data_IF_005657278407
#
_entry.id   IF_005657278407
#
_cell.length_a   1.000
_cell.length_b   1.000
_cell.length_c   1.000
_cell.angle_alpha   90.00
_cell.angle_beta   90.00
_cell.angle_gamma   90.00
#
_symmetry.space_group_name_H-M   'P 1'
#
loop_
_entity.id
_entity.type
_entity.pdbx_description
1 polymer ?
#
# COMPACT_ATOMS: atom_id res chain seq x y z
N UNK A 1 -9.36 -3.87 12.80
CA UNK A 1 -10.00 -4.86 11.66
C UNK A 1 -9.15 -5.70 10.92
N UNK A 2 -9.60 -6.50 10.40
CA UNK A 2 -8.76 -7.57 8.98
C UNK A 2 -9.06 -7.08 7.79
N UNK A 3 -8.44 -6.97 7.10
CA UNK A 3 -8.74 -6.84 5.55
C UNK A 3 -8.10 -8.08 5.03
N UNK A 4 -8.68 -8.89 4.28
CA UNK A 4 -7.97 -9.88 3.12
C UNK A 4 -7.57 -9.34 1.78
N UNK A 5 -6.42 -10.07 1.70
CA UNK A 5 -5.59 -9.78 0.67
C UNK A 5 -5.14 -11.42 0.10
N UNK A 6 -5.81 -11.82 -0.97
CA UNK A 6 -5.31 -12.46 -1.49
C UNK A 6 -4.05 -12.84 -1.99
N UNK A 7 -3.57 -11.43 -2.54
CA UNK A 7 -2.77 -11.27 -3.56
C UNK A 7 -1.29 -11.11 -2.86
N UNK A 8 -1.54 -10.96 -1.61
CA UNK A 8 -0.51 -11.17 -0.51
C UNK A 8 0.60 -12.28 -0.36
N UNK A 9 1.74 -12.69 -1.96
CA UNK A 9 2.25 -13.68 -1.84
C UNK A 9 3.65 -13.43 -0.82
N UNK A 10 4.11 -14.48 -0.62
CA UNK A 10 5.46 -14.82 0.21
C UNK A 10 6.22 -13.98 0.08
N UNK A 11 6.45 -13.40 -1.66
CA UNK A 11 7.45 -12.50 -2.53
C UNK A 11 7.24 -10.96 -1.39
N UNK A 12 5.65 -11.04 -1.62
CA UNK A 12 5.68 -9.66 -1.02
C UNK A 12 6.10 -9.23 0.32
N UNK A 13 5.44 -10.16 0.93
CA UNK A 13 5.92 -10.76 2.39
C UNK A 13 7.79 -10.65 2.89
N UNK A 14 8.63 -11.49 2.27
CA UNK A 14 9.95 -10.75 2.20
C UNK A 14 10.70 -9.62 1.92
N UNK A 15 9.79 -9.42 0.45
CA UNK A 15 10.69 -8.11 0.10
C UNK A 15 9.77 -7.01 -0.84
N UNK A 16 8.53 -7.53 -0.64
CA UNK A 16 7.68 -6.52 -1.43
C UNK A 16 7.29 -4.80 -0.14
N UNK A 17 6.53 -3.78 -0.52
CA UNK A 17 5.49 -2.54 0.33
C UNK A 17 4.42 -3.13 0.06
N UNK A 18 3.82 -2.92 1.73
CA UNK A 18 2.65 -2.52 1.43
C UNK A 18 2.31 -1.38 2.35
N UNK A 19 1.39 -0.87 1.57
CA UNK A 19 0.64 0.83 1.67
C UNK A 19 -0.62 0.71 2.50
N UNK A 20 -0.82 1.06 3.55
CA UNK A 20 -2.50 0.73 4.07
C UNK A 20 -2.92 2.36 4.44
N UNK A 21 -3.96 2.54 3.69
CA UNK A 21 -4.47 3.87 3.94
C UNK A 21 -6.12 3.49 4.44
N UNK A 22 -6.52 4.28 5.46
CA UNK A 22 -8.04 4.72 5.40
C UNK A 22 -9.02 5.64 4.93
N UNK A 23 -10.05 5.84 4.87
CA UNK A 23 -10.71 6.98 4.09
C UNK A 23 -12.21 7.04 5.10
N UNK A 24 -12.16 8.70 5.76
CA UNK A 24 -13.33 8.89 7.06
C UNK A 24 -13.63 9.94 5.72
N UNK A 25 -14.76 10.09 5.83
CA UNK A 25 -16.05 10.80 4.60
C UNK A 25 -15.06 10.75 3.41
N UNK A 26 -14.28 12.32 3.22
CA UNK A 26 -13.28 12.73 1.85
C UNK A 26 -12.26 12.96 2.01
N UNK A 27 -11.83 12.35 3.26
CA UNK A 27 -10.32 12.41 4.22
C UNK A 27 -9.68 11.28 3.77
N UNK A 28 -8.61 11.01 2.98
CA UNK A 28 -7.99 9.51 2.82
C UNK A 28 -6.46 10.25 3.97
N UNK A 29 -6.05 8.96 5.16
CA UNK A 29 -5.38 8.96 5.78
C UNK A 29 -4.15 7.74 5.69
N UNK A 30 -2.69 7.75 5.56
CA UNK A 30 -2.05 6.99 5.34
C UNK A 30 -1.66 6.64 6.88
N UNK A 31 -1.86 4.54 6.86
CA UNK A 31 -1.59 4.41 8.06
C UNK A 31 0.29 3.57 8.27
N UNK A 32 1.00 3.67 9.32
CA UNK A 32 0.96 4.38 10.47
C UNK A 32 0.57 5.83 10.56
N UNK A 33 -0.24 6.35 11.33
CA UNK A 33 -1.23 7.25 11.59
C UNK A 33 -1.14 8.04 13.11
N UNK A 34 -1.04 8.98 13.58
CA UNK A 34 -1.15 9.16 14.83
C UNK A 34 -1.80 10.40 15.10
N UNK A 35 -3.03 10.72 15.88
CA UNK A 35 -4.08 11.47 16.13
C UNK A 35 -3.16 11.94 17.79
N UNK A 36 -2.87 12.68 18.13
CA UNK A 36 -2.36 13.09 19.58
C UNK A 36 -3.27 13.36 20.37
N UNK A 37 -4.37 15.04 19.59
CA UNK A 37 -5.82 15.06 19.90
C UNK A 37 -6.95 14.13 20.40
N UNK A 38 -6.76 12.75 20.06
CA UNK A 38 -7.77 11.62 20.05
C UNK A 38 -6.91 10.47 20.88
N UNK A 39 -6.13 11.00 21.04
CA UNK A 39 -4.79 9.76 21.82
C UNK A 39 -4.92 8.48 21.52
N UNK A 40 -4.75 8.50 19.70
CA UNK A 40 -5.14 7.22 19.10
C UNK A 40 -3.62 7.32 18.19
N UNK A 41 -3.01 5.86 18.13
CA UNK A 41 -2.08 5.75 17.40
C UNK A 41 -3.01 4.42 16.42
N UNK A 42 -2.73 4.46 14.51
CA UNK A 42 -2.92 4.07 14.40
C UNK A 42 -2.05 2.90 13.16
N UNK A 43 -1.89 1.69 13.46
CA UNK A 43 -0.83 0.99 12.78
C UNK A 43 -1.23 -0.28 11.97
N UNK A 44 -0.98 -0.98 10.95
CA UNK A 44 -1.08 -2.45 10.56
C UNK A 44 0.32 -3.35 10.87
N UNK A 45 -0.15 -4.42 10.31
CA UNK A 45 0.94 -5.62 11.12
C UNK A 45 -0.11 -7.11 9.93
N UNK A 46 1.13 -7.52 9.75
CA UNK A 46 0.63 -9.26 9.35
C UNK A 46 0.91 -9.94 10.53
N UNK A 47 0.12 -10.75 10.77
CA UNK A 47 -0.61 -11.87 12.00
C UNK A 47 0.98 -13.36 11.55
N UNK A 48 1.07 -13.24 10.54
CA UNK A 48 2.16 -14.31 9.98
C UNK A 48 3.33 -13.98 9.06
N UNK A 49 4.06 -14.66 8.24
CA UNK A 49 4.80 -14.46 7.06
C UNK A 49 4.15 -15.18 6.04
N UNK A 50 3.21 -15.88 5.98
CA UNK A 50 2.37 -16.61 5.28
C UNK A 50 0.86 -16.25 5.11
N UNK A 51 0.14 -14.80 6.08
CA UNK A 51 -0.74 -14.51 5.92
C UNK A 51 -1.37 -13.87 4.95
N UNK A 52 -2.72 -14.01 4.77
CA UNK A 52 -3.26 -12.68 3.78
C UNK A 52 -4.08 -12.12 4.03
N UNK A 53 -3.83 -12.00 5.51
CA UNK A 53 -4.75 -10.75 6.39
C UNK A 53 -3.33 -9.54 6.97
N UNK A 54 -4.06 -8.25 6.64
CA UNK A 54 -3.83 -7.23 7.06
C UNK A 54 -4.56 -6.69 8.28
N UNK A 55 -4.09 -6.95 9.26
CA UNK A 55 -4.23 -6.24 10.89
C UNK A 55 -4.14 -4.85 10.89
N UNK A 56 -5.12 -4.42 11.30
CA UNK A 56 -5.46 -2.72 11.34
C UNK A 56 -6.07 -3.19 12.87
N UNK A 57 -5.09 -2.16 13.71
CA UNK A 57 -4.98 -1.46 14.97
C UNK A 57 -5.06 -0.28 15.47
N UNK A 58 -5.10 -0.22 16.52
CA UNK A 58 -5.15 1.38 16.92
C UNK A 58 -4.90 1.23 18.56
N UNK A 59 -3.80 2.15 18.46
CA UNK A 59 -3.47 1.45 20.36
C UNK A 59 -3.37 3.06 21.07
N UNK A 60 -3.70 3.58 22.42
CA UNK A 60 -3.53 4.38 23.36
C UNK A 60 -2.34 4.97 23.79
N UNK A 61 -2.29 6.40 22.86
CA UNK A 61 -1.01 6.71 23.30
C UNK A 61 -0.23 6.77 24.41
N UNK A 62 -1.28 6.96 25.89
CA UNK A 62 -0.63 7.54 27.05
C UNK A 62 -1.66 6.51 27.61
N UNK A 63 -2.44 4.95 27.25
CA UNK A 63 -2.54 4.27 27.95
C UNK A 63 -3.98 4.30 28.73
N UNK A 64 -4.62 5.66 28.29
CA UNK A 64 -6.06 5.64 28.64
C UNK A 64 -7.32 4.68 27.57
N UNK A 65 -8.56 5.48 28.11
CA UNK A 65 -9.33 4.57 27.01
C UNK A 65 -9.45 5.08 25.51
N UNK A 66 -9.62 4.46 24.29
CA UNK A 66 -9.77 5.11 23.11
C UNK A 66 -11.46 5.66 22.83
N UNK A 67 -11.69 4.68 23.41
CA UNK A 67 -13.73 5.12 23.15
C UNK A 67 -13.81 4.41 21.89
N UNK A 68 -14.84 5.13 20.87
CA UNK A 68 -14.73 5.06 19.91
C UNK A 68 -13.96 5.47 18.53
N UNK A 69 -13.23 4.87 17.86
CA UNK A 69 -11.60 4.87 17.35
C UNK A 69 -12.33 5.74 15.64
N UNK A 70 -11.46 6.94 15.76
CA UNK A 70 -11.55 7.77 14.83
C UNK A 70 -11.63 7.14 13.20
N UNK A 71 -10.48 6.35 13.13
CA UNK A 71 -10.79 5.77 11.69
C UNK A 71 -11.47 4.87 11.50
N UNK A 72 -12.88 4.33 11.40
CA UNK A 72 -13.50 3.24 11.47
C UNK A 72 -14.28 3.11 9.92
N UNK A 73 -13.92 1.75 9.57
CA UNK A 73 -14.76 1.09 8.66
C UNK A 73 -14.08 1.03 7.24
N UNK A 74 -13.55 2.04 6.52
CA UNK A 74 -13.33 1.88 5.23
C UNK A 74 -11.23 2.00 4.71
N UNK A 75 -11.14 0.86 4.59
CA UNK A 75 -9.93 0.96 4.18
C UNK A 75 -9.15 0.04 3.04
N UNK A 76 -8.10 0.82 2.73
CA UNK A 76 -7.75 0.25 1.52
C UNK A 76 -6.59 -0.44 1.56
N UNK A 77 -5.85 -1.15 0.70
CA UNK A 77 -4.06 -1.35 0.73
C UNK A 77 -3.50 -1.17 -0.79
N UNK A 78 -2.01 -1.05 -0.95
CA UNK A 78 -1.26 -1.45 -2.05
C UNK A 78 -0.41 -2.36 -2.01
N UNK A 79 -0.21 -3.66 -2.72
CA UNK A 79 0.70 -4.29 -2.52
C UNK A 79 2.16 -4.08 -3.57
N UNK A 80 2.81 -3.72 -3.41
CA UNK A 80 4.32 -3.62 -4.41
C UNK A 80 4.81 -4.85 -3.91
N UNK A 81 4.89 -5.58 -5.41
CA UNK A 81 5.96 -6.45 -5.37
C UNK A 81 7.55 -6.06 -4.65
N UNK A 82 8.17 -6.89 -4.43
CA UNK A 82 9.97 -6.77 -3.90
C UNK A 82 10.56 -6.88 -5.48
N UNK A 83 11.32 -6.37 -5.72
CA UNK A 83 12.63 -6.78 -6.50
C UNK A 83 12.52 -5.98 -8.19
N UNK A 84 10.96 -5.68 -7.96
CA UNK A 84 10.81 -4.93 -9.24
C UNK A 84 11.83 -3.41 -8.95
N UNK A 85 12.87 -2.73 -10.09
CA UNK A 85 13.65 -1.74 -9.89
C UNK A 85 12.37 -0.62 -10.28
N UNK A 86 12.60 0.47 -8.98
CA UNK A 86 12.54 1.85 -8.70
C UNK A 86 12.70 2.56 -10.05
N UNK A 87 13.25 2.03 -11.29
CA UNK A 87 13.29 2.76 -11.92
C UNK A 87 12.47 3.33 -13.02
N UNK A 88 12.31 4.79 -12.65
CA UNK A 88 11.29 6.16 -13.46
C UNK A 88 11.89 5.82 -14.69
N UNK A 89 12.84 5.33 -14.91
CA UNK A 89 13.42 5.58 -16.49
C UNK A 89 12.95 4.20 -16.77
N UNK A 90 12.09 3.95 -18.56
CA UNK A 90 12.35 2.96 -19.08
C UNK A 90 13.65 2.27 -18.96
N UNK A 91 13.03 0.61 -18.76
CA UNK A 91 14.74 -0.39 -19.22
C UNK A 91 14.77 0.01 -20.35
N UNK A 92 14.40 0.50 -21.79
CA UNK A 92 14.42 0.80 -22.62
C UNK A 92 15.00 2.01 -23.11
N UNK A 93 16.06 1.96 -23.94
CA UNK A 93 16.62 3.49 -24.57
C UNK A 93 15.91 3.43 -25.63
N UNK A 94 14.92 4.14 -25.56
CA UNK A 94 14.30 4.65 -27.02
C UNK A 94 14.90 5.72 -28.08
N UNK A 95 16.09 6.13 -27.63
CA UNK A 95 17.12 6.81 -28.22
C UNK A 95 18.09 6.33 -29.07
N UNK A 96 17.96 5.40 -28.92
CA UNK A 96 18.33 3.72 -30.36
C UNK A 96 17.74 3.07 -30.72
N UNK A 97 16.20 3.50 -31.08
CA UNK A 97 14.95 2.42 -31.72
C UNK A 97 14.64 3.45 -33.42
N UNK A 98 14.61 3.17 -34.50
CA UNK A 98 14.04 3.31 -35.35
C UNK A 98 12.44 3.73 -35.12
N UNK A 99 12.01 5.00 -35.82
CA UNK A 99 10.73 5.23 -35.97
C UNK A 99 10.01 3.96 -35.93
N UNK A 100 9.92 2.90 -36.77
CA UNK A 100 9.37 1.93 -36.93
C UNK A 100 9.48 0.84 -35.83
N UNK A 101 10.85 0.57 -35.30
CA UNK A 101 10.68 -0.17 -33.61
C UNK A 101 9.82 0.38 -32.84
N UNK A 102 9.61 1.91 -33.20
CA UNK A 102 8.78 2.64 -32.04
C UNK A 102 6.87 2.18 -32.10
N UNK A 103 6.75 2.56 -33.48
CA UNK A 103 5.65 2.30 -33.89
C UNK A 103 5.15 1.05 -33.79
N UNK A 104 5.91 -0.10 -34.15
CA UNK A 104 5.51 -1.47 -33.83
C UNK A 104 5.32 -2.28 -32.43
N UNK A 105 6.12 -1.39 -31.27
CA UNK A 105 6.21 -1.53 -29.79
C UNK A 105 4.77 -0.99 -29.40
N UNK A 106 4.30 0.33 -29.79
CA UNK A 106 3.12 0.88 -29.47
C UNK A 106 1.79 1.03 -30.21
N UNK A 107 2.11 0.26 -31.14
CA UNK A 107 0.54 0.07 -32.45
C UNK A 107 0.33 0.77 -32.34
N UNK A 108 1.01 2.01 -32.99
CA UNK A 108 1.20 3.32 -33.95
C UNK A 108 0.40 3.20 -35.16
N UNK A 109 -0.49 3.56 -35.70
CA UNK A 109 -0.97 3.53 -36.78
C UNK A 109 0.07 3.86 -38.35
N UNK A 110 0.21 3.67 -39.33
CA UNK A 110 0.90 4.46 -40.25
C UNK A 110 -0.04 5.72 -40.79
#
# INVERSE_FOLDING_TARGET
WNMYAPELTQKIHDSGVILVYARLGTLIYSIPNTFFSLNEHWEFRLLDINDTLIAIRVNSINGGNIGNPYLSGDFRYVLIPGGVAASAKSSVDYTKMSYEEIADRFNIPN
#
